data_IF_639644886466
#
_entry.id   IF_639644886466
#
_cell.length_a   1.000
_cell.length_b   1.000
_cell.length_c   1.000
_cell.angle_alpha   90.00
_cell.angle_beta   90.00
_cell.angle_gamma   90.00
#
_symmetry.space_group_name_H-M   'P 1'
#
loop_
_entity.id
_entity.type
_entity.pdbx_description
1 polymer ?
#
# COMPACT_ATOMS: atom_id res chain seq x y z
N UNK A 1 2.69 2.77 -18.55
CA UNK A 1 2.57 4.04 -17.65
C UNK A 1 3.28 4.94 -17.87
N UNK A 2 3.26 6.19 -18.22
CA UNK A 2 3.94 7.57 -17.67
C UNK A 2 3.88 8.35 -16.35
N UNK A 3 4.70 8.20 -15.68
CA UNK A 3 4.06 8.47 -13.79
C UNK A 3 4.00 10.02 -14.18
N UNK A 4 2.91 10.55 -13.63
CA UNK A 4 1.86 11.72 -13.87
C UNK A 4 2.80 12.72 -12.71
N UNK A 5 3.51 12.32 -11.94
CA UNK A 5 4.51 13.33 -10.95
C UNK A 5 5.84 13.42 -11.19
N UNK A 6 5.89 14.12 -11.11
CA UNK A 6 7.54 15.17 -11.98
C UNK A 6 8.84 14.02 -11.39
N UNK A 7 9.84 13.51 -11.68
CA UNK A 7 10.96 13.02 -10.77
C UNK A 7 10.39 11.49 -9.78
N UNK A 8 9.04 10.98 -10.18
CA UNK A 8 8.53 9.13 -9.77
C UNK A 8 8.50 8.91 -10.88
N UNK A 9 9.14 7.36 -10.57
CA UNK A 9 9.02 6.38 -11.92
C UNK A 9 8.45 5.02 -10.98
N UNK A 10 8.07 4.02 -11.81
CA UNK A 10 7.21 2.96 -11.23
C UNK A 10 7.86 2.29 -10.55
N UNK A 11 9.49 2.11 -10.73
CA UNK A 11 10.68 1.05 -9.88
C UNK A 11 10.85 1.58 -8.49
N UNK A 12 10.24 3.01 -8.13
CA UNK A 12 10.24 4.04 -7.05
C UNK A 12 9.41 3.59 -6.23
N UNK A 13 7.99 3.25 -6.55
CA UNK A 13 7.55 2.98 -5.36
C UNK A 13 7.90 1.70 -4.02
N UNK A 14 6.68 2.30 -2.81
CA UNK A 14 6.72 1.19 -1.79
C UNK A 14 5.40 0.11 -2.00
N UNK A 15 6.19 -1.35 -2.06
CA UNK A 15 5.07 -2.39 -2.06
C UNK A 15 4.86 -3.00 -0.93
N UNK A 16 3.73 -3.15 -0.64
CA UNK A 16 3.70 -4.17 0.68
C UNK A 16 3.01 -5.36 0.10
N UNK A 17 4.12 -6.70 0.25
CA UNK A 17 4.02 -7.60 0.41
C UNK A 17 3.49 -8.29 1.62
N UNK A 18 2.63 -9.03 1.08
CA UNK A 18 1.66 -10.24 2.27
C UNK A 18 1.32 -11.75 1.40
N UNK A 19 1.46 -12.01 2.69
CA UNK A 19 1.40 -13.68 2.43
C UNK A 19 0.45 -13.93 2.06
N UNK A 20 0.02 -15.25 0.97
CA UNK A 20 -1.15 -15.86 0.85
C UNK A 20 -1.15 -17.34 0.27
N UNK A 21 -1.85 -18.23 0.71
CA UNK A 21 -1.95 -19.57 0.34
C UNK A 21 -2.04 -19.59 -1.22
N UNK A 22 -1.24 -20.58 -1.17
CA UNK A 22 -0.94 -21.33 -2.46
C UNK A 22 -1.63 -22.78 -2.95
N UNK A 23 -2.60 -22.61 -4.62
CA UNK A 23 -2.29 -21.63 -5.54
C UNK A 23 -2.89 -20.62 -5.20
N UNK A 24 -1.48 -20.05 -6.08
CA UNK A 24 -2.12 -18.27 -6.08
C UNK A 24 -1.95 -17.91 -7.57
N UNK A 25 -2.94 -16.90 -7.94
CA UNK A 25 -2.16 -16.41 -8.98
C UNK A 25 -1.80 -15.07 -8.70
N UNK A 26 -0.19 -14.47 -8.93
CA UNK A 26 -0.01 -13.51 -8.59
C UNK A 26 0.04 -12.24 -8.84
N UNK A 27 0.50 -11.33 -8.14
CA UNK A 27 -0.24 -10.08 -8.19
C UNK A 27 -0.69 -9.76 -7.11
N UNK A 28 -1.38 -8.64 -6.71
CA UNK A 28 -2.25 -7.78 -5.91
C UNK A 28 -2.55 -9.06 -4.62
N UNK A 29 -2.81 -9.21 -3.02
CA UNK A 29 -3.52 -9.97 -2.25
C UNK A 29 -5.17 -9.63 -2.51
N UNK A 30 -5.55 -10.94 -2.45
CA UNK A 30 -7.22 -11.33 -2.84
C UNK A 30 -8.04 -10.37 -2.00
N UNK A 31 -8.19 -10.49 -0.93
CA UNK A 31 -8.82 -10.18 0.19
C UNK A 31 -8.41 -8.08 0.24
N UNK A 32 -7.35 -7.69 -0.59
CA UNK A 32 -7.14 -6.38 -0.28
C UNK A 32 -8.21 -5.51 -1.68
N UNK A 33 -8.83 -4.32 -0.63
CA UNK A 33 -10.00 -3.58 -1.67
C UNK A 33 -9.13 -3.40 -3.49
N UNK A 34 -8.03 -3.25 -2.69
CA UNK A 34 -7.29 -2.59 -4.65
C UNK A 34 -7.08 -4.36 -5.60
N UNK A 35 -7.28 -5.51 -4.78
CA UNK A 35 -7.08 -6.48 -5.82
C UNK A 35 -8.67 -6.56 -7.38
N UNK A 36 -7.60 -6.51 -8.05
CA UNK A 36 -8.61 -6.38 -9.62
C UNK A 36 -9.20 -4.79 -10.37
N UNK A 37 -8.72 -4.42 -9.22
CA UNK A 37 -9.12 -3.11 -9.61
C UNK A 37 -8.15 -2.06 -9.95
N UNK A 38 -8.68 -1.16 -10.74
CA UNK A 38 -7.64 -0.16 -11.29
C UNK A 38 -7.41 1.41 -9.94
N UNK A 39 -6.12 2.24 -10.33
CA UNK A 39 -6.28 3.24 -9.14
C UNK A 39 -7.35 3.97 -9.43
N UNK A 40 -7.71 4.53 -8.22
CA UNK A 40 -8.47 5.79 -8.60
C UNK A 40 -7.57 6.92 -8.79
N UNK A 41 -7.41 7.90 -9.53
CA UNK A 41 -6.81 9.15 -9.64
C UNK A 41 -7.12 10.26 -9.16
N UNK A 42 -8.70 10.38 -8.77
CA UNK A 42 -9.09 10.95 -8.63
C UNK A 42 -8.45 11.31 -6.74
N UNK A 43 -8.11 10.76 -5.73
CA UNK A 43 -7.69 10.67 -4.76
C UNK A 43 -6.26 11.12 -4.69
N UNK A 44 -6.12 11.98 -3.35
CA UNK A 44 -4.87 12.17 -2.80
C UNK A 44 -3.78 11.07 -2.86
N UNK A 45 -2.22 10.68 -3.20
CA UNK A 45 -2.04 10.09 -2.48
C UNK A 45 -2.04 9.58 -1.12
N UNK A 46 -1.96 10.59 0.12
CA UNK A 46 -2.42 10.90 1.05
C UNK A 46 -3.69 9.93 1.55
N UNK A 47 -4.56 10.28 1.17
CA UNK A 47 -6.06 9.21 1.17
C UNK A 47 -5.96 7.84 1.06
N UNK A 48 -5.03 7.63 -0.61
CA UNK A 48 -4.94 6.08 -1.12
C UNK A 48 -3.80 5.48 0.01
N UNK A 49 -2.63 6.22 0.45
CA UNK A 49 -1.86 4.98 1.38
C UNK A 49 -3.11 5.07 2.74
N UNK A 50 -3.80 5.65 3.30
CA UNK A 50 -4.21 5.53 4.59
C UNK A 50 -5.41 4.34 4.33
N UNK A 51 -5.94 4.76 3.37
CA UNK A 51 -7.10 3.32 2.95
C UNK A 51 -6.90 1.66 2.55
N UNK A 52 -5.51 1.50 2.12
CA UNK A 52 -4.47 0.58 1.73
C UNK A 52 -4.00 -0.22 3.29
N UNK A 53 -3.32 0.71 4.27
CA UNK A 53 -2.71 0.73 5.50
C UNK A 53 -4.17 0.15 5.82
N UNK A 54 -5.23 0.61 5.96
CA UNK A 54 -6.23 0.86 6.82
C UNK A 54 -6.93 -1.02 6.45
N UNK A 55 -6.59 -1.57 5.31
CA UNK A 55 -7.50 -2.52 4.70
C UNK A 55 -6.71 -3.44 5.17
N UNK A 56 -5.10 -3.10 4.67
CA UNK A 56 -4.18 -4.32 5.00
C UNK A 56 -4.73 -5.02 6.32
N UNK A 57 -4.33 -3.97 7.42
CA UNK A 57 -4.76 -4.01 8.71
C UNK A 57 -5.55 -4.13 9.09
N UNK A 58 -6.79 -4.15 8.65
CA UNK A 58 -7.79 -4.94 8.58
C UNK A 58 -7.81 -6.49 8.43
N UNK A 59 -7.40 -6.77 6.92
CA UNK A 59 -6.89 -8.23 7.07
C UNK A 59 -6.48 -9.08 7.85
N UNK A 60 -5.27 -8.65 8.31
CA UNK A 60 -4.40 -8.91 9.31
C UNK A 60 -5.20 -9.10 10.54
N UNK A 61 -5.96 -8.39 11.33
CA UNK A 61 -6.97 -8.08 12.17
C UNK A 61 -7.89 -9.68 12.26
N UNK A 62 -8.78 -9.57 10.92
CA UNK A 62 -9.62 -10.58 10.96
C UNK A 62 -9.17 -11.98 10.66
N UNK A 63 -8.19 -11.86 10.41
CA UNK A 63 -7.15 -13.42 10.42
C UNK A 63 -6.90 -13.78 11.49
N UNK A 64 -6.30 -12.81 12.82
CA UNK A 64 -5.84 -12.94 13.88
C UNK A 64 -4.30 -12.69 13.82
N UNK A 65 -3.97 -12.26 12.70
CA UNK A 65 -2.37 -12.52 12.36
C UNK A 65 -1.77 -11.00 12.74
N UNK A 66 -2.15 -10.01 12.80
CA UNK A 66 -2.08 -8.42 13.29
C UNK A 66 -1.05 -8.67 14.95
N UNK A 67 0.14 -8.32 14.48
CA UNK A 67 1.28 -8.60 16.11
C UNK A 67 2.24 -7.28 15.39
N UNK A 68 2.63 -7.48 16.59
CA UNK A 68 4.14 -6.01 16.68
C UNK A 68 5.15 -5.51 15.53
N UNK A 69 5.13 -6.93 14.35
CA UNK A 69 6.10 -6.71 13.63
C UNK A 69 5.37 -6.31 12.08
N UNK A 70 3.94 -6.45 12.04
CA UNK A 70 3.10 -6.15 11.39
C UNK A 70 2.81 -4.49 11.44
N UNK A 71 2.73 -4.19 12.83
CA UNK A 71 2.38 -2.52 13.33
C UNK A 71 2.88 -1.84 13.09
N UNK A 72 4.56 -2.57 12.95
CA UNK A 72 5.47 -2.00 13.13
C UNK A 72 6.26 -1.47 11.32
N UNK A 73 5.99 -2.59 10.87
CA UNK A 73 6.28 -2.27 9.63
C UNK A 73 5.48 -1.57 8.68
N UNK A 74 3.80 -1.52 8.60
CA UNK A 74 3.53 -0.65 8.43
C UNK A 74 3.21 0.99 8.76
N UNK A 75 3.56 0.79 9.81
CA UNK A 75 4.02 2.55 10.20
C UNK A 75 5.69 2.91 9.28
N UNK A 76 6.33 1.98 9.30
CA UNK A 76 7.59 2.62 8.87
C UNK A 76 7.09 2.85 7.11
N UNK A 77 6.44 2.01 6.87
CA UNK A 77 6.24 2.09 5.49
C UNK A 77 5.62 3.55 5.73
N UNK A 78 4.43 3.69 6.27
CA UNK A 78 3.65 5.37 6.24
C UNK A 78 4.96 6.54 6.39
N UNK A 79 6.10 6.33 7.22
CA UNK A 79 7.24 7.24 7.45
C UNK A 79 7.80 7.45 6.39
N UNK A 80 7.98 6.07 5.64
CA UNK A 80 8.87 6.19 4.47
C UNK A 80 8.13 6.79 3.40
N UNK A 81 7.16 6.69 2.91
CA UNK A 81 6.46 7.21 2.09
C UNK A 81 6.74 8.08 2.11
N UNK A 82 6.48 9.25 3.35
CA UNK A 82 6.48 10.83 3.43
C UNK A 82 7.72 11.08 3.85
N UNK A 83 8.92 10.48 4.06
CA UNK A 83 9.92 11.18 4.06
C UNK A 83 10.29 11.05 2.30
N UNK A 84 10.36 10.40 1.61
CA UNK A 84 10.73 10.19 0.50
C UNK A 84 10.30 11.05 -0.14
N UNK A 85 8.64 11.00 -0.54
CA UNK A 85 8.09 12.05 -1.29
C UNK A 85 6.99 12.84 -0.78
N UNK A 86 8.06 13.77 0.08
CA UNK A 86 7.02 15.39 1.23
C UNK A 86 6.48 15.75 -0.19
N UNK A 87 6.83 16.36 -1.39
CA UNK A 87 5.86 17.00 -1.89
C UNK A 87 4.90 16.13 -2.76
N UNK A 88 4.81 15.23 -2.48
CA UNK A 88 3.68 14.16 -3.18
C UNK A 88 2.56 13.93 -2.00
N UNK A 89 2.77 13.89 -1.03
CA UNK A 89 2.14 14.05 0.31
C UNK A 89 2.14 14.78 1.26
N UNK A 90 2.36 15.79 1.19
CA UNK A 90 2.31 17.59 1.49
C UNK A 90 1.00 18.11 0.90
N UNK A 91 0.64 17.96 -0.12
CA UNK A 91 -0.43 18.80 -0.90
C UNK A 91 -1.93 18.00 -0.15
#
# INVERSE_FOLDING_TARGET
MKAKVTGYTTDQGFAIMMEHLSPGKGGRHRLTVSYGKRPNLNLSPRIVLAQEISDVRSIYLSQGLYNKKIRESLQALIKLNKVTWQSIFIK
#
